data_IF_098428467721
#
_entry.id   IF_098428467721
#
_cell.length_a   1.000
_cell.length_b   1.000
_cell.length_c   1.000
_cell.angle_alpha   90.00
_cell.angle_beta   90.00
_cell.angle_gamma   90.00
#
_symmetry.space_group_name_H-M   'P 1'
#
loop_
_entity.id
_entity.type
_entity.pdbx_description
1 polymer ?
#
# COMPACT_ATOMS: atom_id res chain seq x y z
N UNK A 1 63.42 -14.40 -17.59
CA UNK A 1 64.32 -15.80 -17.31
C UNK A 1 63.26 -16.06 -16.31
N UNK A 2 63.35 -17.38 -16.69
CA UNK A 2 63.40 -18.78 -15.73
C UNK A 2 62.99 -18.54 -14.58
N UNK A 3 61.89 -19.69 -14.26
CA UNK A 3 61.66 -21.30 -14.06
C UNK A 3 61.38 -21.10 -12.66
N UNK A 4 60.59 -21.63 -11.54
CA UNK A 4 60.35 -22.42 -11.43
C UNK A 4 59.03 -23.34 -10.42
N UNK A 5 58.04 -24.52 -11.04
CA UNK A 5 57.44 -25.28 -10.63
C UNK A 5 58.07 -25.72 -9.40
N UNK A 6 56.89 -26.35 -8.79
CA UNK A 6 57.09 -27.50 -7.74
C UNK A 6 55.47 -27.76 -7.47
N UNK A 7 55.51 -29.13 -7.51
CA UNK A 7 54.05 -30.15 -7.37
C UNK A 7 54.18 -30.62 -5.52
N UNK A 8 53.28 -30.86 -5.04
CA UNK A 8 52.96 -31.43 -4.51
C UNK A 8 51.61 -32.22 -4.33
N UNK A 9 51.16 -33.29 -5.00
CA UNK A 9 50.58 -34.35 -4.70
C UNK A 9 50.60 -34.83 -2.68
N UNK A 10 49.17 -34.67 -1.99
CA UNK A 10 49.06 -36.05 -1.33
C UNK A 10 47.49 -35.98 -0.63
N UNK A 11 46.91 -37.00 -1.41
CA UNK A 11 46.35 -38.52 -0.96
C UNK A 11 44.75 -37.42 -0.18
N UNK A 12 43.82 -37.76 -0.86
CA UNK A 12 42.63 -38.08 0.07
C UNK A 12 42.62 -39.18 0.83
N UNK A 13 41.41 -39.11 2.10
CA UNK A 13 40.61 -40.36 2.27
C UNK A 13 39.28 -39.88 1.77
N UNK A 14 38.61 -41.17 1.80
CA UNK A 14 37.33 -41.51 1.29
C UNK A 14 36.96 -41.55 2.35
N UNK A 15 35.98 -40.24 2.73
CA UNK A 15 34.72 -40.36 3.99
C UNK A 15 33.28 -40.37 2.78
N UNK A 16 32.66 -41.53 3.29
CA UNK A 16 30.62 -41.58 3.36
C UNK A 16 30.13 -40.36 2.48
N UNK A 17 29.04 -41.12 1.59
CA UNK A 17 28.22 -40.31 1.50
C UNK A 17 27.30 -40.24 2.67
N UNK A 18 27.12 -39.18 2.94
CA UNK A 18 25.83 -38.86 3.72
C UNK A 18 24.64 -38.26 3.04
N UNK A 19 23.54 -39.49 2.85
CA UNK A 19 22.36 -38.95 2.35
C UNK A 19 21.79 -37.65 3.07
N UNK A 20 21.42 -37.25 2.30
CA UNK A 20 20.81 -35.48 2.85
C UNK A 20 19.29 -36.23 3.17
N UNK A 21 18.10 -36.85 4.19
CA UNK A 21 17.32 -36.96 4.47
C UNK A 21 16.08 -35.71 4.13
N UNK A 22 16.32 -35.68 3.08
CA UNK A 22 14.95 -34.31 2.47
C UNK A 22 14.49 -34.00 1.46
N UNK A 23 15.20 -34.63 0.56
CA UNK A 23 14.64 -34.63 -1.03
C UNK A 23 13.51 -35.33 -1.54
N UNK A 24 12.95 -36.83 -0.51
CA UNK A 24 12.23 -37.93 -0.80
C UNK A 24 10.73 -37.38 -0.41
N UNK A 25 10.73 -36.74 1.06
CA UNK A 25 9.70 -36.61 1.64
C UNK A 25 9.23 -35.31 0.14
N UNK A 26 9.64 -34.35 0.06
CA UNK A 26 9.37 -33.23 -0.61
C UNK A 26 8.48 -33.85 -1.95
N UNK A 27 8.64 -34.41 -3.04
CA UNK A 27 8.72 -35.19 -3.71
C UNK A 27 7.87 -36.15 -4.11
N UNK A 28 7.47 -36.61 -2.92
CA UNK A 28 6.15 -37.66 -2.24
C UNK A 28 4.86 -36.88 -2.36
N UNK A 29 5.10 -35.81 -1.83
CA UNK A 29 4.01 -34.73 -1.38
C UNK A 29 3.47 -34.05 -2.18
N UNK A 30 4.59 -33.49 -3.02
CA UNK A 30 3.97 -33.20 -4.92
C UNK A 30 3.37 -34.47 -5.41
N UNK A 31 3.87 -35.48 -5.63
CA UNK A 31 2.99 -36.34 -6.46
C UNK A 31 1.41 -36.64 -6.21
N UNK A 32 1.28 -36.67 -4.38
CA UNK A 32 -0.36 -36.71 -3.57
C UNK A 32 -0.88 -35.49 -3.53
N UNK A 33 -0.70 -33.81 -3.79
CA UNK A 33 -0.83 -32.92 -3.75
C UNK A 33 -1.41 -32.85 -5.25
N UNK A 34 -0.59 -33.63 -6.69
CA UNK A 34 -0.81 -33.62 -7.84
C UNK A 34 -2.01 -34.53 -8.26
N UNK A 35 -1.76 -35.39 -7.92
CA UNK A 35 -3.14 -36.59 -7.64
C UNK A 35 -4.29 -36.30 -7.42
N UNK A 36 -4.70 -35.18 -6.19
CA UNK A 36 -5.45 -34.57 -5.46
C UNK A 36 -6.35 -33.72 -6.32
N UNK A 37 -5.36 -32.72 -7.27
CA UNK A 37 -5.70 -31.68 -7.58
C UNK A 37 -6.49 -32.35 -8.86
N UNK A 38 -5.54 -33.43 -10.06
CA UNK A 38 -6.50 -34.15 -10.79
C UNK A 38 -8.21 -34.80 -10.60
N UNK A 39 -8.08 -35.86 -9.22
CA UNK A 39 -9.28 -35.98 -8.38
C UNK A 39 -10.34 -35.35 -8.44
N UNK A 40 -9.98 -33.70 -7.69
CA UNK A 40 -10.80 -32.50 -7.68
C UNK A 40 -11.66 -31.73 -8.86
N UNK A 41 -10.56 -31.80 -10.20
CA UNK A 41 -11.08 -31.33 -11.05
C UNK A 41 -11.97 -32.76 -12.22
N UNK A 42 -11.64 -33.80 -11.73
CA UNK A 42 -12.43 -34.55 -12.31
C UNK A 42 -13.75 -34.84 -11.42
N UNK A 43 -13.62 -34.82 -10.20
CA UNK A 43 -15.45 -34.29 -9.56
C UNK A 43 -16.19 -32.86 -9.81
N UNK A 44 -14.91 -32.25 -10.16
CA UNK A 44 -16.02 -30.32 -10.78
C UNK A 44 -16.36 -30.93 -12.43
N UNK A 45 -15.96 -31.80 -12.77
CA UNK A 45 -16.18 -32.10 -14.38
C UNK A 45 -17.50 -33.33 -14.30
N UNK A 46 -17.76 -34.11 -13.07
CA UNK A 46 -19.00 -34.73 -12.80
C UNK A 46 -20.16 -34.04 -13.01
N UNK A 47 -19.48 -32.79 -11.75
CA UNK A 47 -20.76 -31.80 -11.29
C UNK A 47 -21.50 -31.17 -12.08
N UNK A 48 -20.59 -30.76 -13.42
CA UNK A 48 -20.93 -29.82 -14.12
C UNK A 48 -21.45 -30.56 -15.46
N UNK A 49 -21.61 -31.96 -15.74
CA UNK A 49 -22.07 -33.04 -16.52
C UNK A 49 -23.48 -33.21 -15.54
N UNK A 50 -23.57 -33.19 -14.16
CA UNK A 50 -24.60 -33.67 -13.74
C UNK A 50 -25.74 -32.31 -13.41
N UNK A 51 -25.63 -31.49 -13.84
CA UNK A 51 -26.63 -30.59 -13.76
C UNK A 51 -27.97 -30.57 -14.76
N UNK A 52 -29.02 -30.46 -14.57
CA UNK A 52 -29.99 -30.49 -15.73
C UNK A 52 -30.19 -29.10 -15.41
N UNK A 53 -30.61 -29.48 -17.09
CA UNK A 53 -30.89 -27.92 -17.87
C UNK A 53 -32.25 -27.21 -17.54
N UNK A 54 -32.29 -26.11 -16.26
CA UNK A 54 -33.55 -26.18 -15.68
C UNK A 54 -33.58 -24.82 -16.36
N UNK A 55 -34.46 -24.77 -16.97
CA UNK A 55 -35.48 -23.16 -17.30
C UNK A 55 -35.24 -21.88 -16.34
N UNK A 56 -34.98 -20.64 -16.89
CA UNK A 56 -34.80 -19.53 -16.12
C UNK A 56 -36.38 -19.47 -14.90
N UNK A 57 -37.08 -19.53 -13.97
CA UNK A 57 -38.09 -18.94 -13.45
C UNK A 57 -37.31 -17.61 -12.54
N UNK A 58 -37.63 -16.97 -13.41
CA UNK A 58 -38.15 -15.41 -12.54
C UNK A 58 -38.75 -15.40 -11.20
N UNK A 59 -37.92 -15.32 -10.19
CA UNK A 59 -38.50 -14.66 -8.53
C UNK A 59 -37.47 -15.01 -7.95
N UNK A 60 -36.66 -13.25 -7.56
CA UNK A 60 -36.23 -12.90 -5.99
C UNK A 60 -36.14 -11.78 -6.21
N UNK A 61 -36.69 -11.31 -5.62
CA UNK A 61 -36.74 -10.00 -4.90
C UNK A 61 -35.12 -9.16 -4.99
N UNK A 62 -35.21 -7.98 -4.98
CA UNK A 62 -33.73 -7.57 -5.08
C UNK A 62 -33.32 -7.49 -3.35
N UNK A 63 -32.82 -8.36 -2.91
CA UNK A 63 -32.52 -8.21 -1.57
C UNK A 63 -31.40 -6.86 -1.02
N UNK A 64 -32.21 -5.95 -0.43
CA UNK A 64 -31.27 -4.39 -0.21
C UNK A 64 -30.18 -4.78 0.07
N UNK A 65 -29.37 -4.37 -0.50
CA UNK A 65 -28.02 -4.86 -0.02
C UNK A 65 -27.54 -3.35 1.11
N UNK A 66 -27.86 -3.11 2.65
CA UNK A 66 -27.29 -2.08 3.78
C UNK A 66 -26.09 -1.66 2.98
N UNK A 67 -26.45 -0.44 2.33
CA UNK A 67 -25.38 0.39 1.98
C UNK A 67 -24.05 1.15 2.92
N UNK A 68 -23.97 0.57 4.32
CA UNK A 68 -23.68 1.02 5.41
C UNK A 68 -22.34 0.46 5.36
N UNK A 69 -22.21 -1.20 5.35
CA UNK A 69 -21.46 -2.27 5.00
C UNK A 69 -20.29 -1.83 4.20
N UNK A 70 -21.04 -2.31 3.16
CA UNK A 70 -20.23 -1.62 1.59
C UNK A 70 -19.55 -0.45 2.14
N UNK A 71 -20.20 0.49 2.09
CA UNK A 71 -19.37 2.04 2.50
C UNK A 71 -18.17 2.18 3.47
N UNK A 72 -18.48 1.53 4.57
CA UNK A 72 -17.61 1.39 5.72
C UNK A 72 -16.44 0.90 4.81
N UNK A 73 -15.86 -0.65 4.33
CA UNK A 73 -15.03 -1.51 3.94
C UNK A 73 -14.73 -0.50 2.46
N UNK A 74 -15.42 -0.19 2.27
CA UNK A 74 -15.25 1.25 0.76
C UNK A 74 -14.70 2.79 1.35
N UNK A 75 -14.65 3.06 2.57
CA UNK A 75 -13.97 4.34 3.26
C UNK A 75 -12.72 3.53 3.94
N UNK A 76 -12.40 2.21 4.60
CA UNK A 76 -11.15 1.77 4.30
C UNK A 76 -10.33 1.23 3.26
N UNK A 77 -11.74 1.12 2.30
CA UNK A 77 -10.76 0.81 0.95
C UNK A 77 -10.69 2.34 -0.14
N UNK A 78 -9.76 2.61 -0.38
CA UNK A 78 -9.50 4.22 -0.68
C UNK A 78 -10.98 4.67 -1.95
N UNK A 79 -11.42 5.67 -1.53
CA UNK A 79 -12.68 6.22 -2.96
C UNK A 79 -11.65 5.95 -4.31
N UNK A 80 -10.62 5.83 -4.28
CA UNK A 80 -10.61 4.98 -5.67
C UNK A 80 -10.48 3.83 -5.93
N UNK A 81 -10.31 2.77 -5.18
CA UNK A 81 -10.54 1.76 -5.09
C UNK A 81 -12.43 1.27 -5.06
N UNK A 82 -13.17 2.09 -4.59
CA UNK A 82 -14.58 1.88 -4.85
C UNK A 82 -14.98 1.96 -6.16
N UNK A 83 -14.18 2.62 -6.94
CA UNK A 83 -14.51 2.86 -8.30
C UNK A 83 -13.70 1.93 -9.51
N UNK A 84 -12.78 1.62 -9.07
CA UNK A 84 -12.26 0.74 -9.31
C UNK A 84 -12.41 -0.94 -9.37
N UNK A 85 -13.31 -1.23 -8.23
CA UNK A 85 -14.17 -2.48 -7.39
C UNK A 85 -15.15 -2.59 -8.28
N UNK A 86 -15.72 -1.99 -9.23
CA UNK A 86 -17.45 -1.84 -9.71
C UNK A 86 -16.69 -2.55 -11.10
N UNK A 87 -15.45 -2.79 -11.63
CA UNK A 87 -14.93 -3.42 -12.77
C UNK A 87 -14.79 -5.07 -12.73
N UNK A 88 -14.50 -5.83 -11.68
CA UNK A 88 -13.95 -6.96 -11.70
C UNK A 88 -13.42 -7.37 -10.73
N UNK A 89 -14.75 -8.21 -10.26
CA UNK A 89 -14.59 -8.60 -8.41
C UNK A 89 -14.74 -10.19 -9.22
N UNK A 90 -13.65 -10.95 -8.84
CA UNK A 90 -14.29 -12.46 -8.89
C UNK A 90 -14.65 -12.91 -7.74
N UNK A 91 -16.00 -13.06 -7.78
CA UNK A 91 -16.91 -13.66 -6.87
C UNK A 91 -16.40 -15.39 -6.31
N UNK A 92 -16.01 -15.88 -5.52
CA UNK A 92 -15.27 -17.18 -5.13
C UNK A 92 -16.54 -17.62 -4.20
N UNK A 93 -17.09 -18.51 -4.65
CA UNK A 93 -18.21 -18.96 -3.84
C UNK A 93 -17.85 -20.48 -3.24
N UNK A 94 -18.21 -21.03 -2.44
CA UNK A 94 -18.06 -22.47 -1.57
C UNK A 94 -19.64 -22.61 -0.56
N UNK A 95 -19.81 -23.86 -1.47
CA UNK A 95 -21.29 -23.91 -0.45
C UNK A 95 -20.91 -23.93 1.17
N UNK A 96 -22.26 -22.90 1.75
CA UNK A 96 -22.25 -22.87 3.05
C UNK A 96 -20.92 -22.00 3.76
N UNK A 97 -20.29 -20.98 3.05
CA UNK A 97 -19.44 -19.65 3.26
C UNK A 97 -20.27 -18.70 2.40
N UNK A 98 -19.56 -17.41 2.98
CA UNK A 98 -20.07 -15.97 2.28
C UNK A 98 -19.43 -15.73 1.33
N UNK A 99 -19.44 -15.54 -0.14
CA UNK A 99 -18.61 -15.27 -1.10
C UNK A 99 -18.08 -14.40 -0.87
N UNK A 100 -16.31 -15.05 -1.35
CA UNK A 100 -15.05 -14.35 -0.83
C UNK A 100 -15.11 -13.31 -2.59
N UNK A 101 -14.74 -12.32 -2.07
CA UNK A 101 -14.41 -11.36 -3.23
C UNK A 101 -12.82 -11.03 -3.91
N UNK A 102 -12.12 -11.34 -4.75
CA UNK A 102 -10.92 -11.21 -4.60
C UNK A 102 -10.50 -10.21 -6.05
N UNK A 103 -9.73 -9.14 -5.71
CA UNK A 103 -9.10 -8.31 -6.94
C UNK A 103 -7.93 -7.92 -7.25
N UNK A 104 -7.29 -8.06 -8.31
CA UNK A 104 -6.40 -8.14 -8.47
C UNK A 104 -5.43 -6.89 -9.04
N UNK A 105 -4.05 -6.63 -8.44
CA UNK A 105 -3.64 -4.79 -9.24
C UNK A 105 -2.37 -5.49 -9.21
N UNK A 106 -1.58 -5.04 -10.61
CA UNK A 106 -0.28 -4.98 -10.85
C UNK A 106 0.27 -4.40 -12.12
N UNK A 107 1.79 -3.94 -12.00
CA UNK A 107 2.44 -2.75 -12.91
C UNK A 107 3.84 -3.60 -13.14
N UNK A 108 4.24 -3.39 -14.41
CA UNK A 108 5.65 -3.01 -14.75
C UNK A 108 6.01 -1.99 -15.43
N UNK A 109 7.70 -1.59 -14.93
CA UNK A 109 7.80 0.03 -14.99
C UNK A 109 9.54 -0.50 -15.82
N UNK A 110 9.43 0.89 -16.30
CA UNK A 110 10.96 0.61 -16.58
C UNK A 110 11.65 2.46 -16.24
N UNK A 111 12.23 2.57 -15.43
CA UNK A 111 12.88 3.46 -15.56
C UNK A 111 14.34 4.47 -15.67
N UNK A 112 14.64 5.70 -16.11
CA UNK A 112 16.24 5.71 -16.41
C UNK A 112 16.00 7.08 -15.99
N UNK A 113 17.65 7.41 -15.69
CA UNK A 113 17.83 8.94 -14.84
C UNK A 113 18.87 9.03 -15.23
N UNK A 114 19.62 10.57 -15.57
CA UNK A 114 20.82 11.06 -15.38
C UNK A 114 21.78 11.28 -14.30
N UNK A 115 21.09 10.48 -12.99
CA UNK A 115 22.11 10.33 -11.64
C UNK A 115 22.66 9.50 -12.18
N UNK A 116 24.46 9.76 -11.77
CA UNK A 116 25.67 9.13 -12.20
C UNK A 116 25.19 7.47 -10.67
N UNK A 117 25.32 6.46 -11.18
CA UNK A 117 25.36 5.40 -10.51
C UNK A 117 24.09 4.57 -10.29
N UNK A 118 22.90 5.35 -10.67
CA UNK A 118 21.91 4.88 -10.90
C UNK A 118 22.17 3.79 -12.40
N UNK A 119 21.18 2.62 -12.59
CA UNK A 119 21.00 2.08 -13.12
C UNK A 119 19.48 2.34 -14.26
N UNK A 120 19.52 2.41 -15.40
CA UNK A 120 18.26 2.31 -16.08
C UNK A 120 17.64 0.88 -16.44
N UNK A 121 16.50 0.29 -15.79
CA UNK A 121 16.27 -1.19 -15.56
C UNK A 121 14.73 -1.04 -15.98
N UNK A 122 14.15 -2.23 -16.37
CA UNK A 122 13.11 -2.73 -16.63
C UNK A 122 12.72 -3.22 -15.04
N UNK A 123 12.00 -2.92 -14.45
CA UNK A 123 11.38 -3.68 -13.10
C UNK A 123 9.75 -3.99 -12.72
N UNK A 124 9.55 -4.96 -12.24
CA UNK A 124 8.05 -5.65 -12.19
C UNK A 124 7.73 -5.08 -10.39
N UNK A 125 6.60 -4.25 -10.69
CA UNK A 125 5.92 -3.64 -9.84
C UNK A 125 5.67 -4.54 -8.78
N UNK A 126 4.37 -3.97 -8.26
CA UNK A 126 3.61 -4.74 -7.46
C UNK A 126 2.50 -5.67 -7.78
N UNK A 127 2.33 -6.79 -7.36
CA UNK A 127 1.50 -7.65 -7.77
C UNK A 127 0.32 -7.82 -6.15
N UNK A 128 -0.52 -7.23 -6.29
CA UNK A 128 -1.53 -7.21 -5.27
C UNK A 128 -2.79 -7.77 -5.02
N UNK A 129 -3.05 -8.69 -4.02
CA UNK A 129 -4.26 -9.57 -4.13
C UNK A 129 -5.20 -8.79 -3.17
N UNK A 130 -6.04 -7.69 -3.42
CA UNK A 130 -7.27 -7.75 -2.54
C UNK A 130 -8.30 -8.65 -1.64
N UNK A 131 -8.44 -8.46 -0.82
CA UNK A 131 -9.72 -9.88 -0.63
C UNK A 131 -10.47 -9.49 0.83
N UNK A 132 -11.94 -9.55 0.42
CA UNK A 132 -13.16 -8.90 1.26
C UNK A 132 -14.06 -10.00 0.92
N UNK A 133 -14.54 -9.72 2.62
CA UNK A 133 -15.49 -11.17 2.37
C UNK A 133 -16.75 -10.59 3.82
N UNK A 134 -17.59 -10.15 3.49
CA UNK A 134 -19.05 -10.18 4.47
C UNK A 134 -19.42 -11.20 4.98
N UNK A 135 -18.89 -11.56 6.55
CA UNK A 135 -19.21 -12.15 7.26
C UNK A 135 -20.57 -12.56 7.97
N UNK A 136 -21.06 -10.92 7.87
CA UNK A 136 -22.81 -10.94 7.79
C UNK A 136 -23.07 -9.07 7.68
N UNK A 137 -23.87 -8.99 8.13
CA UNK A 137 -24.54 -7.38 8.00
C UNK A 137 -23.98 -6.30 8.60
N UNK A 138 -23.00 -6.45 9.67
CA UNK A 138 -22.64 -6.00 10.57
C UNK A 138 -20.86 -6.16 10.52
N UNK A 139 -20.61 -7.41 10.07
CA UNK A 139 -18.81 -7.92 10.00
C UNK A 139 -18.62 -7.87 8.58
N UNK A 140 -17.11 -7.40 8.57
CA UNK A 140 -16.30 -7.57 7.30
C UNK A 140 -14.88 -7.98 7.58
N UNK A 141 -14.41 -8.69 6.89
CA UNK A 141 -13.21 -8.89 6.52
C UNK A 141 -12.35 -8.60 5.21
N UNK A 142 -11.31 -8.06 5.38
CA UNK A 142 -10.26 -7.17 4.65
C UNK A 142 -8.99 -7.83 4.91
N UNK A 143 -8.16 -8.49 4.02
CA UNK A 143 -6.72 -9.10 3.34
C UNK A 143 -6.21 -8.44 1.97
N UNK A 144 -5.24 -7.54 2.44
CA UNK A 144 -4.25 -7.62 1.16
C UNK A 144 -3.05 -8.30 1.41
N UNK A 145 -2.54 -8.91 0.14
CA UNK A 145 -0.88 -9.34 0.05
C UNK A 145 -0.36 -8.39 -1.17
N UNK A 146 0.59 -8.46 -0.93
CA UNK A 146 1.64 -7.68 -1.70
C UNK A 146 2.33 -8.80 -1.92
N UNK A 147 3.31 -9.12 -3.18
CA UNK A 147 4.21 -9.77 -3.92
C UNK A 147 4.91 -8.76 -4.66
N UNK A 148 6.08 -8.16 -4.66
CA UNK A 148 7.46 -7.53 -4.84
C UNK A 148 8.61 -7.75 -4.97
N UNK A 149 8.92 -7.66 -5.64
CA UNK A 149 10.70 -7.27 -6.40
C UNK A 149 11.78 -6.22 -5.39
N UNK A 150 12.44 -6.75 -4.82
CA UNK A 150 13.87 -5.53 -4.05
C UNK A 150 15.15 -5.59 -5.18
N UNK A 151 15.89 -4.62 -5.12
CA UNK A 151 17.22 -4.12 -5.34
C UNK A 151 17.64 -5.15 -5.59
N UNK A 152 17.68 -6.08 -4.72
CA UNK A 152 18.57 -7.29 -4.88
C UNK A 152 18.08 -8.37 -5.69
N UNK A 153 17.05 -8.34 -6.11
CA UNK A 153 16.29 -9.14 -7.27
C UNK A 153 15.91 -10.44 -6.18
N UNK A 154 15.18 -10.21 -5.37
CA UNK A 154 14.75 -11.51 -3.86
C UNK A 154 13.39 -10.90 -4.45
N UNK A 155 12.09 -11.82 -4.06
CA UNK A 155 10.65 -11.48 -4.45
C UNK A 155 10.12 -12.01 -2.80
N UNK A 156 9.55 -10.58 -2.15
CA UNK A 156 8.96 -11.01 -0.77
C UNK A 156 7.37 -10.55 -0.97
N UNK A 157 6.57 -11.27 -0.16
CA UNK A 157 5.82 -11.50 0.47
C UNK A 157 5.15 -10.54 1.67
N UNK A 158 4.02 -9.81 1.18
CA UNK A 158 3.88 -9.15 2.70
C UNK A 158 2.19 -9.28 2.91
N UNK A 159 2.04 -9.06 3.72
CA UNK A 159 0.48 -8.91 4.38
C UNK A 159 0.04 -7.42 4.63
N UNK A 160 -0.13 -6.49 3.88
CA UNK A 160 -0.37 -5.03 4.05
C UNK A 160 -1.32 -4.82 4.93
N UNK A 161 -2.52 -5.77 4.66
CA UNK A 161 -4.05 -5.02 5.53
C UNK A 161 -4.32 -6.42 5.89
N UNK A 162 -4.54 -6.82 7.40
CA UNK A 162 -5.55 -7.46 7.63
C UNK A 162 -6.40 -6.94 8.45
N UNK A 163 -7.84 -6.75 8.55
CA UNK A 163 -8.90 -5.90 9.05
C UNK A 163 -9.86 -6.84 9.33
N UNK A 164 -10.59 -7.20 10.44
CA UNK A 164 -11.76 -7.58 10.91
C UNK A 164 -12.37 -6.13 11.59
N UNK A 165 -13.98 -5.77 10.50
CA UNK A 165 -14.29 -4.49 10.88
C UNK A 165 -16.12 -5.24 11.50
N UNK A 166 -15.90 -4.09 12.54
CA UNK A 166 -17.55 -4.21 13.21
C UNK A 166 -17.88 -3.10 12.81
N UNK A 167 -19.61 -2.73 11.86
CA UNK A 167 -20.37 -1.99 11.37
C UNK A 167 -21.10 -1.53 12.36
N UNK A 168 -21.17 -0.84 13.48
CA UNK A 168 -22.83 -0.63 13.85
C UNK A 168 -23.87 0.37 13.50
N UNK A 169 -23.40 1.03 13.03
CA UNK A 169 -24.30 2.00 11.91
C UNK A 169 -23.27 3.39 11.39
N UNK A 170 -23.91 4.06 10.34
CA UNK A 170 -22.72 5.37 9.86
C UNK A 170 -22.06 5.78 10.61
N UNK A 171 -22.43 5.98 11.72
CA UNK A 171 -21.72 6.74 13.03
C UNK A 171 -20.39 6.08 13.67
N UNK A 172 -20.66 4.62 13.56
CA UNK A 172 -19.65 4.06 14.26
C UNK A 172 -19.38 2.87 13.75
N UNK A 173 -18.01 2.80 13.31
CA UNK A 173 -17.58 1.38 12.74
C UNK A 173 -16.14 1.23 13.38
N UNK A 174 -15.63 -0.06 13.70
CA UNK A 174 -14.64 -0.37 14.52
C UNK A 174 -13.93 -1.60 13.82
N UNK A 175 -12.81 -1.00 13.16
CA UNK A 175 -12.03 -2.05 12.97
C UNK A 175 -10.37 -2.41 13.81
N UNK A 176 -9.96 -3.84 13.49
CA UNK A 176 -8.76 -4.29 14.19
C UNK A 176 -8.26 -5.22 13.42
N UNK A 177 -6.47 -5.15 13.66
CA UNK A 177 -5.55 -5.58 12.30
C UNK A 177 -4.88 -4.64 12.13
N UNK A 178 -4.01 -4.99 10.94
CA UNK A 178 -2.75 -3.94 10.51
C UNK A 178 -3.64 -3.16 8.99
N UNK A 179 -3.47 -1.58 9.04
CA UNK A 179 -4.64 -0.85 9.15
C UNK A 179 -3.26 0.62 7.81
N UNK A 180 -3.55 1.20 7.00
CA UNK A 180 -3.21 2.34 6.78
C UNK A 180 -3.57 3.28 7.93
N UNK A 181 -2.30 3.56 8.30
CA UNK A 181 -2.73 5.13 9.17
C UNK A 181 -3.50 6.27 8.58
N UNK A 182 -4.41 6.88 9.16
CA UNK A 182 -4.88 7.99 8.35
C UNK A 182 -4.29 9.09 8.83
N UNK A 183 -2.99 9.39 8.07
CA UNK A 183 -2.33 10.44 8.19
C UNK A 183 -2.48 10.78 6.85
N UNK A 184 -3.15 12.48 6.70
CA UNK A 184 -3.46 12.84 5.30
C UNK A 184 -4.82 12.02 4.66
N UNK A 185 -4.29 12.17 3.51
CA UNK A 185 -5.87 11.35 2.50
C UNK A 185 -5.22 10.89 1.74
N UNK A 186 -3.67 10.83 1.31
CA UNK A 186 -3.41 9.95 -0.02
C UNK A 186 -2.70 8.69 0.30
N UNK A 187 -2.43 8.26 1.58
CA UNK A 187 -2.65 7.35 2.29
C UNK A 187 -3.30 5.89 2.37
N UNK A 188 -4.55 6.28 2.50
CA UNK A 188 -5.30 5.67 2.82
C UNK A 188 -6.31 5.83 1.35
N UNK A 189 -6.46 6.98 0.42
CA UNK A 189 -6.95 6.95 -0.95
C UNK A 189 -6.33 6.17 -1.94
N UNK A 190 -4.88 6.20 -2.08
CA UNK A 190 -3.99 5.38 -2.89
C UNK A 190 -2.85 4.73 -2.82
N UNK A 191 -3.35 3.64 -1.53
CA UNK A 191 -2.22 2.41 -1.21
C UNK A 191 -2.01 1.72 -2.45
N UNK A 192 -1.23 0.85 -2.02
CA UNK A 192 -0.44 0.19 -2.88
C UNK A 192 -0.85 0.07 -4.21
N UNK A 193 -1.76 0.11 -4.93
CA UNK A 193 -2.40 -0.20 -6.32
C UNK A 193 -1.89 1.31 -7.31
N UNK A 194 -0.70 1.11 -8.05
CA UNK A 194 -0.75 2.10 -9.00
C UNK A 194 -1.71 2.23 -10.20
N UNK A 195 -2.30 1.09 -10.33
CA UNK A 195 -3.91 0.99 -11.00
C UNK A 195 -4.90 2.40 -10.86
N UNK A 196 -4.64 2.83 -9.07
CA UNK A 196 -5.35 4.16 -9.05
C UNK A 196 -5.19 5.32 -9.30
N UNK A 197 -3.92 5.04 -9.21
CA UNK A 197 -3.32 6.71 -9.30
C UNK A 197 -2.77 6.98 -10.52
N UNK A 198 -2.97 8.84 -10.94
CA UNK A 198 -2.36 9.10 -12.14
C UNK A 198 -1.37 9.14 -12.36
N UNK A 199 -0.20 9.59 -11.38
CA UNK A 199 0.86 9.30 -11.56
C UNK A 199 1.39 7.85 -11.93
N UNK A 200 2.94 7.57 -11.39
CA UNK A 200 3.54 6.58 -11.60
C UNK A 200 4.10 6.73 -10.29
N UNK A 201 4.77 7.34 -9.59
CA UNK A 201 5.37 7.40 -8.28
C UNK A 201 3.74 7.66 -7.39
N UNK A 202 4.37 7.52 -6.19
CA UNK A 202 4.25 8.35 -5.00
C UNK A 202 4.60 9.40 -4.80
N UNK A 203 3.84 10.29 -3.84
CA UNK A 203 4.20 11.62 -3.28
C UNK A 203 5.41 10.92 -2.76
N UNK A 204 6.69 12.39 -2.54
CA UNK A 204 7.61 11.93 -1.97
C UNK A 204 7.93 11.40 -0.55
N UNK A 205 6.71 12.45 0.18
CA UNK A 205 6.29 12.15 1.70
C UNK A 205 5.13 11.02 1.91
N UNK A 206 5.12 10.36 0.97
CA UNK A 206 4.20 9.15 1.37
C UNK A 206 4.64 7.74 0.69
N UNK A 207 6.31 8.16 0.63
CA UNK A 207 7.45 7.03 0.15
C UNK A 207 6.94 5.92 2.01
N UNK A 208 7.03 4.47 0.95
CA UNK A 208 6.74 3.50 2.00
C UNK A 208 7.78 3.30 3.04
N UNK A 209 7.69 2.92 3.91
CA UNK A 209 8.60 2.75 5.17
C UNK A 209 10.35 1.99 4.95
N UNK A 210 10.14 0.85 3.82
CA UNK A 210 11.15 -0.15 3.74
C UNK A 210 12.10 1.09 2.35
N UNK A 211 11.18 1.95 1.71
CA UNK A 211 11.31 2.41 0.34
C UNK A 211 12.13 3.67 1.40
N UNK A 212 12.29 3.79 2.50
CA UNK A 212 12.96 5.02 3.35
C UNK A 212 12.20 6.13 3.56
N UNK A 213 10.74 5.93 3.81
CA UNK A 213 9.60 7.00 3.92
C UNK A 213 9.79 7.05 5.53
N UNK A 214 9.24 8.64 5.54
CA UNK A 214 9.51 9.28 7.32
C UNK A 214 8.13 9.05 7.83
N UNK A 215 7.28 8.85 6.72
CA UNK A 215 5.76 8.51 7.77
C UNK A 215 5.29 7.11 8.41
N UNK A 216 4.69 6.70 9.37
CA UNK A 216 4.16 5.57 9.35
C UNK A 216 3.21 5.13 8.59
N UNK A 217 3.34 4.88 7.56
CA UNK A 217 2.60 4.33 6.69
C UNK A 217 1.56 3.25 7.19
N UNK A 218 2.10 1.94 7.51
CA UNK A 218 1.03 1.10 7.97
C UNK A 218 1.13 1.45 9.98
N UNK A 219 0.06 0.42 10.39
CA UNK A 219 0.04 0.75 11.68
C UNK A 219 -0.89 -1.07 12.39
N UNK A 220 -0.74 -1.25 13.33
CA UNK A 220 -1.17 -2.58 13.94
C UNK A 220 -2.10 -2.38 15.29
N UNK A 221 -3.33 -2.56 15.41
CA UNK A 221 -4.18 -1.69 15.93
C UNK A 221 -6.18 -1.83 15.95
N UNK A 222 -6.21 -1.04 16.79
CA UNK A 222 -7.67 -0.49 16.59
C UNK A 222 -7.51 0.95 15.55
N UNK A 223 -8.75 0.79 14.92
CA UNK A 223 -9.49 2.26 14.02
C UNK A 223 -10.83 2.17 14.35
N UNK A 224 -11.45 3.31 14.93
CA UNK A 224 -12.69 3.83 14.90
C UNK A 224 -13.15 4.79 14.01
N UNK A 225 -14.03 4.45 12.96
CA UNK A 225 -14.33 5.85 11.97
C UNK A 225 -15.71 5.98 11.98
N UNK A 226 -16.30 7.03 11.48
CA UNK A 226 -17.87 7.16 11.10
C UNK A 226 -18.04 8.70 11.23
N UNK A 227 -19.37 9.00 10.40
CA UNK A 227 -19.88 10.55 10.41
C UNK A 227 -19.93 10.87 11.05
N UNK A 228 -19.96 12.51 11.50
CA UNK A 228 -20.92 13.35 12.60
C UNK A 228 -21.89 13.59 12.10
N UNK A 229 -23.18 14.28 12.39
CA UNK A 229 -24.62 14.05 12.47
C UNK A 229 -24.74 15.70 11.84
N UNK A 230 -23.63 16.34 11.46
CA UNK A 230 -23.41 17.54 10.97
C UNK A 230 -23.93 17.77 9.56
N UNK A 231 -25.63 17.37 9.41
CA UNK A 231 -25.53 17.47 8.01
C UNK A 231 -25.31 17.90 6.75
N UNK A 232 -24.70 19.43 7.18
CA UNK A 232 -24.35 20.35 5.56
C UNK A 232 -23.04 19.88 5.36
N UNK A 233 -22.10 19.68 5.95
CA UNK A 233 -20.04 19.66 6.45
C UNK A 233 -20.14 18.47 6.06
N UNK A 234 -20.87 17.31 6.17
CA UNK A 234 -20.48 15.89 5.64
C UNK A 234 -19.36 15.42 6.64
N UNK A 235 -18.96 15.94 8.03
CA UNK A 235 -18.13 15.65 8.85
C UNK A 235 -17.85 14.14 9.18
N UNK A 236 -16.61 13.94 9.00
CA UNK A 236 -16.21 12.45 9.61
C UNK A 236 -15.36 12.59 10.56
N UNK A 237 -14.83 11.28 11.21
CA UNK A 237 -13.56 11.14 12.30
C UNK A 237 -13.05 9.75 11.96
N UNK A 238 -11.61 9.74 12.17
CA UNK A 238 -10.89 8.61 12.55
C UNK A 238 -10.07 8.73 13.91
N UNK A 239 -10.10 7.82 14.55
CA UNK A 239 -9.78 7.79 15.65
C UNK A 239 -8.86 6.47 15.74
N UNK A 240 -7.52 6.71 15.97
CA UNK A 240 -6.65 5.10 15.87
C UNK A 240 -5.65 4.96 17.16
N UNK A 241 -5.72 3.63 17.72
CA UNK A 241 -4.83 3.32 18.18
C UNK A 241 -3.95 1.93 17.83
N UNK A 242 -2.21 2.26 18.19
CA UNK A 242 -1.87 1.05 17.90
C UNK A 242 -0.31 1.09 18.26
N UNK A 243 0.46 0.02 17.47
CA UNK A 243 1.79 -0.09 17.98
C UNK A 243 3.04 1.12 17.45
N UNK A 244 2.68 1.95 16.75
CA UNK A 244 2.99 2.79 15.82
C UNK A 244 4.51 2.47 15.00
N UNK A 245 4.99 3.42 14.72
CA UNK A 245 6.31 3.20 13.67
C UNK A 245 7.28 2.74 14.72
N UNK A 246 8.01 1.48 14.22
CA UNK A 246 9.46 1.05 14.24
C UNK A 246 10.62 2.20 14.09
N UNK A 247 11.75 2.12 14.96
CA UNK A 247 12.34 3.14 15.03
C UNK A 247 13.44 2.41 13.74
N UNK A 248 13.75 3.82 12.92
CA UNK A 248 14.68 3.26 11.87
C UNK A 248 16.37 3.50 12.48
N UNK A 249 17.10 2.85 12.13
CA UNK A 249 18.64 2.48 12.31
C UNK A 249 19.26 2.84 10.48
N UNK A 250 20.15 3.18 10.57
CA UNK A 250 20.59 3.06 9.44
C UNK A 250 21.31 1.76 8.63
N UNK A 251 21.30 0.51 9.91
CA UNK A 251 21.00 -0.87 9.68
C UNK A 251 20.18 -1.73 9.45
N UNK A 252 18.80 -1.20 9.23
CA UNK A 252 17.78 -1.90 9.47
C UNK A 252 16.57 -1.00 9.03
N UNK A 253 15.98 -2.11 7.98
CA UNK A 253 14.92 -1.36 7.67
C UNK A 253 13.64 -1.23 8.44
N UNK A 254 12.53 0.01 8.20
CA UNK A 254 12.06 0.15 8.87
C UNK A 254 11.07 -0.86 8.91
N UNK A 255 11.06 -1.64 10.07
CA UNK A 255 10.09 -3.17 10.39
C UNK A 255 8.79 -2.46 10.36
N UNK A 256 8.00 -3.53 9.55
CA UNK A 256 6.58 -3.73 9.34
C UNK A 256 6.13 -3.83 10.72
N UNK A 257 5.45 -2.99 11.66
CA UNK A 257 5.29 -2.82 13.32
C UNK A 257 4.24 -4.27 13.36
N UNK A 258 4.59 -5.29 13.20
CA UNK A 258 4.16 -7.20 13.79
C UNK A 258 4.16 -6.95 14.83
N UNK A 259 5.27 -6.45 16.02
CA UNK A 259 5.40 -6.36 17.41
C UNK A 259 6.03 -4.50 17.70
N UNK A 260 5.49 -3.86 18.62
CA UNK A 260 5.57 -3.07 19.59
C UNK A 260 7.24 -3.05 19.91
N UNK A 261 8.07 -2.06 19.56
CA UNK A 261 9.57 -1.84 20.01
C UNK A 261 9.37 -1.58 21.17
N UNK A 262 7.97 -0.86 21.95
CA UNK A 262 8.50 -0.41 23.08
C UNK A 262 7.10 -0.41 24.03
N UNK A 263 6.99 0.02 25.22
CA UNK A 263 5.06 -0.05 25.77
C UNK A 263 4.50 1.08 25.56
N UNK A 264 4.78 2.49 24.44
CA UNK A 264 3.68 3.59 24.40
C UNK A 264 3.24 3.00 22.96
N UNK A 265 1.72 3.39 22.87
CA UNK A 265 1.10 3.47 22.04
C UNK A 265 1.12 4.45 20.81
N UNK A 266 0.97 4.51 19.61
CA UNK A 266 0.52 5.17 19.02
C UNK A 266 -0.69 5.90 18.90
N UNK A 267 -1.30 7.22 19.11
CA UNK A 267 -2.52 7.83 18.26
C UNK A 267 -2.26 8.37 17.43
N UNK A 268 -3.80 8.35 16.53
CA UNK A 268 -3.81 9.43 15.54
C UNK A 268 -5.81 9.78 15.59
N UNK A 269 -5.58 11.04 15.10
CA UNK A 269 -7.20 11.28 15.65
C UNK A 269 -7.04 12.51 14.19
N UNK A 270 -8.07 11.99 13.28
CA UNK A 270 -8.44 12.90 12.28
C UNK A 270 -9.91 13.07 11.95
N UNK A 271 -9.82 14.52 11.11
CA UNK A 271 -11.34 14.70 11.14
C UNK A 271 -11.48 15.32 9.51
N UNK A 272 -11.99 14.91 9.07
CA UNK A 272 -12.51 15.54 7.56
C UNK A 272 -14.12 15.67 7.02
N UNK A 273 -14.00 16.54 6.10
CA UNK A 273 -15.46 17.33 5.71
C UNK A 273 -15.58 16.93 3.93
N UNK A 274 -16.65 16.64 3.82
CA UNK A 274 -17.16 16.29 1.89
C UNK A 274 -18.39 16.87 2.55
N UNK A 275 -18.87 17.76 1.98
CA UNK A 275 -20.25 18.97 2.05
C UNK A 275 -20.54 18.56 1.30
N UNK A 276 -21.81 18.70 1.37
CA UNK A 276 -23.07 18.05 0.32
C UNK A 276 -23.19 18.94 -0.71
N UNK A 277 -22.91 20.18 -0.59
CA UNK A 277 -22.47 21.72 -2.04
C UNK A 277 -21.49 21.54 -2.65
N UNK A 278 -21.00 20.74 -2.28
CA UNK A 278 -19.24 20.95 -3.36
C UNK A 278 -19.04 19.62 -3.36
N UNK A 279 -19.95 18.55 -4.77
CA UNK A 279 -19.38 17.16 -4.70
C UNK A 279 -18.22 16.93 -5.14
N UNK A 280 -17.26 16.28 -5.03
CA UNK A 280 -16.02 15.61 -5.30
C UNK A 280 -14.65 16.49 -4.32
N UNK A 281 -15.06 17.22 -3.37
CA UNK A 281 -14.35 18.24 -2.57
C UNK A 281 -14.08 17.64 -1.37
N UNK A 282 -13.09 17.64 -0.54
CA UNK A 282 -12.79 17.05 0.38
C UNK A 282 -11.62 18.05 1.51
N UNK A 283 -11.82 18.01 2.38
CA UNK A 283 -10.48 18.61 3.07
C UNK A 283 -10.91 18.08 4.62
N UNK A 284 -9.27 18.18 5.25
CA UNK A 284 -9.16 17.64 6.63
C UNK A 284 -7.77 17.54 7.29
N UNK A 285 -7.83 17.29 8.56
CA UNK A 285 -6.84 17.29 9.33
C UNK A 285 -6.55 16.17 10.36
N UNK A 286 -5.26 15.85 10.38
CA UNK A 286 -5.06 14.35 11.21
C UNK A 286 -3.65 15.01 12.59
N UNK A 287 -4.00 14.52 13.37
CA UNK A 287 -3.34 14.42 14.39
C UNK A 287 -2.24 13.40 14.79
N UNK A 288 -1.25 12.57 14.57
CA UNK A 288 -0.44 11.47 14.85
C UNK A 288 0.18 11.28 16.09
N UNK A 289 0.57 10.77 16.88
CA UNK A 289 1.49 10.88 18.47
C UNK A 289 2.17 9.57 18.31
N UNK A 290 3.31 9.49 18.57
CA UNK A 290 4.34 8.43 18.95
C UNK A 290 5.10 8.57 19.53
N UNK A 291 5.93 7.48 20.13
CA UNK A 291 7.24 7.53 20.70
C UNK A 291 8.13 6.51 20.20
N UNK A 292 9.18 6.93 19.54
CA UNK A 292 10.29 6.19 19.23
C UNK A 292 11.38 5.97 19.74
N UNK A 293 11.81 4.63 19.95
CA UNK A 293 12.79 4.33 20.48
C UNK A 293 14.42 3.78 19.93
N UNK A 294 15.24 5.03 18.57
CA UNK A 294 16.11 4.19 18.09
C UNK A 294 17.56 3.43 18.83
N UNK A 295 17.95 3.04 18.50
CA UNK A 295 19.09 2.57 19.18
C UNK A 295 20.32 3.60 18.82
N UNK A 296 21.22 3.75 19.93
CA UNK A 296 21.83 5.35 20.08
C UNK A 296 21.53 6.97 19.70
N UNK A 297 20.00 6.41 19.53
CA UNK A 297 19.72 8.50 19.58
C UNK A 297 19.42 8.69 20.92
N UNK A 298 18.38 7.83 21.30
CA UNK A 298 17.36 7.83 22.39
C UNK A 298 15.90 8.16 21.98
N UNK A 299 15.46 8.24 23.19
CA UNK A 299 13.78 8.44 22.69
C UNK A 299 13.32 9.48 21.96
N UNK A 300 12.89 9.39 21.23
CA UNK A 300 11.91 10.90 20.21
C UNK A 300 10.45 10.50 20.69
N UNK A 301 9.94 11.79 20.84
CA UNK A 301 8.60 11.98 20.77
C UNK A 301 8.33 12.50 19.41
N UNK A 302 7.59 12.19 18.79
CA UNK A 302 6.94 12.22 17.64
C UNK A 302 5.49 12.90 17.56
N UNK A 303 5.14 13.86 16.76
CA UNK A 303 4.27 14.36 16.43
C UNK A 303 4.10 14.81 15.19
N UNK A 304 2.68 14.77 14.50
CA UNK A 304 2.65 14.57 12.71
C UNK A 304 1.72 15.28 12.66
N UNK A 305 1.67 16.62 12.01
CA UNK A 305 0.12 17.39 11.53
C UNK A 305 0.39 17.32 10.10
N UNK A 306 -1.00 16.74 9.46
CA UNK A 306 -1.38 16.45 7.86
C UNK A 306 -2.57 17.39 8.11
N UNK A 307 -2.77 18.26 6.60
CA UNK A 307 -3.63 18.56 6.45
C UNK A 307 -3.92 18.50 4.64
N UNK A 308 -4.85 18.50 4.06
CA UNK A 308 -5.19 17.95 2.87
C UNK A 308 -6.54 18.79 2.30
N UNK A 309 -6.24 19.29 1.21
CA UNK A 309 -7.52 19.75 0.09
C UNK A 309 -7.42 18.98 -1.25
N UNK A 310 -8.63 18.29 -1.55
CA UNK A 310 -8.82 17.60 -2.42
C UNK A 310 -10.17 18.06 -3.04
N UNK A 311 -9.86 18.04 -4.43
CA UNK A 311 -11.32 18.24 -5.31
C UNK A 311 -11.21 16.84 -6.72
N UNK A 312 -11.94 16.34 -6.71
CA UNK A 312 -12.05 14.71 -7.37
C UNK A 312 -13.45 14.98 -8.40
N UNK A 313 -13.70 15.94 -9.51
CA UNK A 313 -14.98 16.02 -10.26
C UNK A 313 -15.06 15.74 -11.28
N UNK A 314 -15.66 15.31 -12.40
CA UNK A 314 -15.94 16.07 -13.88
C UNK A 314 -14.64 15.61 -14.50
N UNK A 315 -13.81 14.52 -14.22
CA UNK A 315 -12.38 14.08 -14.57
C UNK A 315 -11.17 15.11 -14.48
N UNK A 316 -11.60 16.08 -13.28
CA UNK A 316 -10.65 17.29 -12.46
C UNK A 316 -10.06 15.96 -11.28
N UNK A 317 -8.63 15.70 -11.18
CA UNK A 317 -8.12 15.94 -10.33
C UNK A 317 -7.41 17.05 -9.75
N UNK A 318 -7.32 17.46 -8.21
CA UNK A 318 -6.33 18.64 -7.63
C UNK A 318 -6.22 17.87 -6.21
N UNK A 319 -5.04 17.18 -5.76
CA UNK A 319 -4.72 16.87 -4.48
C UNK A 319 -3.35 17.48 -4.15
N UNK A 320 -3.68 18.03 -2.90
CA UNK A 320 -2.89 19.08 -1.82
C UNK A 320 -2.91 18.52 -0.37
N UNK A 321 -1.46 18.11 -0.54
CA UNK A 321 -1.31 17.89 1.30
C UNK A 321 0.06 18.54 2.07
N UNK A 322 -0.41 19.27 3.01
CA UNK A 322 0.85 19.56 3.97
C UNK A 322 1.07 18.80 5.40
N UNK A 323 2.10 18.25 5.64
CA UNK A 323 2.71 17.70 6.66
C UNK A 323 3.86 18.31 7.52
N UNK A 324 3.98 18.24 8.38
CA UNK A 324 4.98 18.92 9.42
C UNK A 324 5.29 17.89 10.68
N UNK A 325 6.35 17.02 10.36
CA UNK A 325 6.50 15.86 10.86
C UNK A 325 7.46 16.87 12.16
N UNK A 326 7.17 16.29 13.51
CA UNK A 326 8.29 17.34 14.54
C UNK A 326 8.45 16.09 15.58
N UNK A 327 9.96 16.34 15.73
CA UNK A 327 10.67 15.37 16.28
C UNK A 327 11.44 15.95 18.02
N UNK A 328 11.13 15.40 18.87
CA UNK A 328 11.73 15.82 20.39
C UNK A 328 12.48 14.90 20.73
N UNK A 329 14.09 15.32 20.60
CA UNK A 329 14.55 14.05 21.36
C UNK A 329 14.88 14.61 22.58
N UNK A 330 15.21 12.74 23.19
CA UNK A 330 15.53 13.36 24.64
C UNK A 330 16.87 13.98 25.50
N UNK A 331 16.94 14.73 25.96
CA UNK A 331 18.62 15.60 25.83
C UNK A 331 18.65 16.14 24.79
N UNK A 332 17.93 16.43 23.34
CA UNK A 332 18.80 16.60 22.12
C UNK A 332 17.40 18.23 21.87
N UNK A 333 17.49 18.22 20.77
CA UNK A 333 16.64 19.39 19.99
C UNK A 333 15.20 18.80 19.66
N UNK A 334 14.64 19.76 19.13
CA UNK A 334 13.23 19.56 18.81
C UNK A 334 13.49 20.36 17.21
N UNK A 335 13.27 18.72 16.33
CA UNK A 335 12.99 19.10 14.75
C UNK A 335 11.66 19.27 14.35
N UNK A 336 12.14 20.04 13.35
CA UNK A 336 10.45 19.77 12.61
C UNK A 336 10.71 19.49 10.86
N UNK A 337 10.04 18.73 10.34
CA UNK A 337 10.26 18.20 9.03
C UNK A 337 8.99 18.60 7.85
N UNK A 338 9.21 20.05 7.79
CA UNK A 338 8.16 20.35 6.70
C UNK A 338 8.19 19.22 5.05
N UNK A 339 6.60 19.26 5.07
CA UNK A 339 6.78 18.15 3.40
C UNK A 339 5.73 18.66 2.83
N UNK A 340 5.41 18.89 1.80
CA UNK A 340 4.15 18.76 0.61
C UNK A 340 3.97 18.66 -0.58
N UNK A 341 2.74 18.10 -0.97
CA UNK A 341 2.39 17.91 -2.26
C UNK A 341 1.76 18.82 -2.96
N UNK A 342 1.39 19.15 -4.18
CA UNK A 342 0.20 19.37 -4.65
C UNK A 342 0.49 18.59 -6.55
N UNK A 343 -0.63 18.10 -6.61
CA UNK A 343 -0.58 17.40 -7.71
C UNK A 343 -2.21 17.87 -8.02
N UNK A 344 -1.95 18.20 -9.70
CA UNK A 344 -3.04 18.26 -11.01
C UNK A 344 -3.32 17.48 -11.59
N UNK A 345 -4.75 16.69 -12.22
CA UNK A 345 -4.54 15.84 -13.36
C UNK A 345 -6.10 16.58 -14.45
N UNK A 346 -6.08 16.18 -15.39
CA UNK A 346 -7.64 15.77 -16.21
C UNK A 346 -7.23 15.26 -17.23
N UNK A 347 -8.45 14.60 -16.78
CA UNK A 347 -9.37 13.40 -18.38
C UNK A 347 -10.05 13.81 -19.03
N UNK A 348 -9.00 13.57 -20.54
CA UNK A 348 -9.49 14.07 -21.85
C UNK A 348 -9.68 12.81 -22.52
N UNK A 349 -10.67 12.11 -22.52
CA UNK A 349 -11.41 10.87 -22.99
C UNK A 349 -10.24 10.11 -22.65
N UNK A 350 -9.69 9.05 -22.96
CA UNK A 350 -8.60 8.35 -22.44
C UNK A 350 -7.43 8.51 -22.27
N UNK A 351 -6.87 10.08 -22.09
CA UNK A 351 -5.72 10.31 -21.96
C UNK A 351 -5.81 11.12 -20.37
N UNK A 352 -4.97 11.36 -19.65
CA UNK A 352 -5.18 12.33 -18.32
C UNK A 352 -3.47 12.37 -18.38
N UNK A 353 -3.22 13.79 -18.47
CA UNK A 353 -1.94 14.62 -18.09
C UNK A 353 -2.10 14.88 -16.70
N UNK A 354 -1.16 14.89 -16.11
CA UNK A 354 -0.44 15.70 -14.99
C UNK A 354 0.16 16.50 -14.54
N UNK A 355 0.70 16.92 -13.57
CA UNK A 355 1.73 17.64 -13.09
C UNK A 355 1.43 17.75 -11.29
N UNK A 356 2.74 17.10 -10.87
CA UNK A 356 2.85 17.35 -9.21
C UNK A 356 4.20 18.01 -8.87
N UNK A 357 4.25 18.93 -7.91
CA UNK A 357 5.40 19.55 -7.61
C UNK A 357 5.61 18.74 -5.53
N UNK A 358 6.66 18.35 -5.48
CA UNK A 358 6.70 17.79 -4.29
C UNK A 358 7.92 18.62 -3.42
N UNK A 359 8.08 18.53 -2.03
CA UNK A 359 8.65 19.29 -1.45
C UNK A 359 8.97 18.77 0.06
N UNK A 360 10.32 18.11 0.78
CA UNK A 360 10.33 17.44 2.07
C UNK A 360 11.78 18.47 2.29
N UNK A 361 12.07 18.58 3.55
CA UNK A 361 13.46 19.24 4.23
C UNK A 361 13.58 19.12 5.52
N UNK A 362 14.52 17.98 5.59
CA UNK A 362 14.84 17.21 6.84
C UNK A 362 15.90 18.04 7.49
N UNK A 363 16.14 18.67 8.63
CA UNK A 363 16.78 19.72 9.03
C UNK A 363 18.29 18.48 8.90
N UNK A 364 19.73 19.12 9.08
CA UNK A 364 20.99 17.79 8.89
C UNK A 364 20.92 17.74 10.50
N UNK A 365 20.75 18.15 11.51
CA UNK A 365 21.17 18.06 12.46
C UNK A 365 19.93 17.29 13.39
N UNK A 366 19.21 16.39 12.61
CA UNK A 366 17.67 15.79 12.80
C UNK A 366 18.54 14.14 12.99
N UNK A 367 18.44 13.68 14.23
CA UNK A 367 19.36 12.11 14.62
C UNK A 367 18.81 11.45 13.39
N UNK A 368 17.46 10.94 13.09
CA UNK A 368 17.20 9.66 12.29
C UNK A 368 16.61 9.65 11.19
N UNK A 369 16.41 10.79 10.52
CA UNK A 369 16.24 11.10 8.92
C UNK A 369 17.43 12.21 8.25
N UNK A 370 18.25 12.50 8.89
CA UNK A 370 19.18 13.33 8.67
C UNK A 370 19.97 13.03 7.10
N UNK A 371 20.10 11.84 6.76
CA UNK A 371 20.32 11.43 5.32
C UNK A 371 19.49 11.82 4.12
N UNK A 372 18.61 12.39 4.38
CA UNK A 372 17.32 12.80 3.56
C UNK A 372 17.75 14.33 2.98
N UNK A 373 17.77 15.08 4.08
CA UNK A 373 17.87 16.20 3.81
C UNK A 373 16.72 17.05 3.08
N UNK A 374 17.49 18.46 2.61
CA UNK A 374 16.36 18.98 1.42
C UNK A 374 16.15 17.95 0.29
N UNK A 375 14.76 17.74 0.11
CA UNK A 375 14.56 16.90 -1.30
C UNK A 375 13.07 17.23 -1.89
N UNK A 376 13.56 18.11 -3.03
CA UNK A 376 11.97 18.60 -3.86
C UNK A 376 12.31 18.38 -5.38
N UNK A 377 11.02 18.95 -6.31
CA UNK A 377 11.07 18.72 -7.82
C UNK A 377 9.48 18.48 -8.02
N UNK A 378 9.76 18.81 -9.61
CA UNK A 378 8.62 18.74 -10.48
C UNK A 378 8.34 17.36 -11.21
N UNK A 379 7.21 16.79 -11.27
CA UNK A 379 7.02 15.75 -11.72
C UNK A 379 5.69 16.13 -12.62
N UNK A 380 5.87 15.38 -13.73
CA UNK A 380 5.02 15.58 -15.05
C UNK A 380 4.78 14.75 -16.14
N UNK A 381 3.30 13.84 -16.20
CA UNK A 381 2.90 12.86 -17.03
C UNK A 381 2.08 12.93 -17.69
N UNK A 382 1.75 11.93 -18.51
CA UNK A 382 0.66 11.39 -19.17
C UNK A 382 0.18 9.86 -18.17
N UNK A 383 -0.89 9.89 -18.55
CA UNK A 383 -2.06 8.42 -18.29
C UNK A 383 -2.59 8.01 -19.46
N UNK A 384 -2.88 7.03 -20.33
CA UNK A 384 -3.45 6.60 -20.99
C UNK A 384 -4.00 5.60 -20.38
N UNK A 385 -5.76 5.29 -20.39
CA UNK A 385 -6.52 4.26 -20.06
C UNK A 385 -6.70 3.58 -21.16
N UNK A 386 -6.14 2.33 -21.35
CA UNK A 386 -6.42 1.84 -22.83
C UNK A 386 -7.94 0.95 -22.46
N UNK A 387 -8.42 0.69 -21.63
CA UNK A 387 -9.61 0.29 -21.01
C UNK A 387 -10.05 0.49 -19.89
N UNK A 388 -10.70 -0.26 -19.14
CA UNK A 388 -10.87 -0.26 -17.65
C UNK A 388 -10.57 -1.17 -16.76
N UNK A 389 -9.40 -2.05 -17.42
CA UNK A 389 -8.62 -2.75 -16.91
C UNK A 389 -7.07 -2.49 -17.01
N UNK A 390 -6.33 -1.54 -18.04
CA UNK A 390 -5.53 -1.37 -18.37
C UNK A 390 -4.78 -0.29 -18.50
N UNK A 391 -4.05 0.41 -18.16
CA UNK A 391 -3.03 1.92 -18.51
C UNK A 391 -1.76 1.99 -18.64
N UNK A 392 -1.16 2.78 -19.52
CA UNK A 392 0.02 3.22 -19.53
C UNK A 392 0.23 4.25 -19.32
N UNK A 393 1.55 4.97 -18.88
CA UNK A 393 1.89 6.15 -17.99
C UNK A 393 2.79 6.08 -18.49
N UNK A 394 3.40 7.49 -19.16
CA UNK A 394 4.69 8.27 -18.74
C UNK A 394 4.63 9.43 -18.50
N UNK A 395 6.01 9.37 -17.67
CA UNK A 395 6.17 10.66 -16.26
C UNK A 395 7.77 10.68 -16.71
N UNK A 396 7.60 12.42 -16.66
CA UNK A 396 9.70 12.95 -16.66
C UNK A 396 9.21 13.70 -15.05
N UNK A 397 10.44 13.26 -13.90
CA UNK A 397 10.70 14.23 -13.06
C UNK A 397 12.07 14.79 -12.99
N UNK A 398 12.18 15.51 -12.10
CA UNK A 398 13.26 16.15 -11.77
C UNK A 398 13.32 15.96 -10.37
N UNK A 399 14.33 15.09 -9.84
CA UNK A 399 14.67 15.19 -8.49
C UNK A 399 16.13 16.31 -8.16
N UNK A 400 15.71 17.03 -7.16
CA UNK A 400 16.90 17.86 -6.67
C UNK A 400 16.69 17.66 -4.84
N UNK A 401 17.80 16.38 -4.44
CA UNK A 401 18.12 16.57 -3.07
C UNK A 401 19.64 17.13 -3.13
N UNK A 402 19.28 17.61 -2.30
CA UNK A 402 20.31 18.91 -1.55
C UNK A 402 21.12 19.56 -2.29
N UNK A 403 22.52 19.27 -3.23
CA UNK A 403 23.42 19.51 -3.54
C UNK A 403 23.17 18.80 -5.22
N UNK A 404 22.73 17.92 -5.45
CA UNK A 404 22.20 16.90 -6.40
C UNK A 404 21.18 16.94 -7.40
N UNK A 405 20.64 17.29 -8.31
CA UNK A 405 20.75 17.37 -9.41
C UNK A 405 20.24 16.13 -10.33
N UNK A 406 18.81 15.18 -10.01
CA UNK A 406 18.63 14.36 -11.54
C UNK A 406 17.39 14.63 -11.99
N UNK A 407 17.53 14.14 -13.54
CA UNK A 407 16.79 14.08 -14.20
C UNK A 407 16.08 12.74 -15.02
N UNK A 408 14.96 12.46 -15.01
CA UNK A 408 14.63 10.96 -14.83
C UNK A 408 13.59 10.81 -16.05
N UNK A 409 13.05 9.83 -16.39
CA UNK A 409 11.95 9.04 -17.38
C UNK A 409 11.69 7.96 -16.48
N UNK A 410 10.03 7.91 -16.21
CA UNK A 410 9.31 6.48 -16.09
C UNK A 410 8.39 6.18 -16.71
N UNK A 411 8.37 4.82 -16.92
CA UNK A 411 6.94 4.62 -17.75
C UNK A 411 6.37 3.13 -17.69
N UNK A 412 5.58 2.79 -17.21
CA UNK A 412 4.42 2.20 -16.34
C UNK A 412 3.40 1.60 -17.68
N UNK A 413 3.47 0.16 -17.34
CA UNK A 413 2.27 -0.15 -17.73
C UNK A 413 1.61 -0.94 -16.46
N UNK A 414 0.06 -0.29 -15.92
CA UNK A 414 -0.38 -0.58 -14.89
C UNK A 414 -1.66 -1.31 -15.04
N UNK A 415 -2.46 -2.82 -14.23
CA UNK A 415 -3.69 -3.29 -14.60
C UNK A 415 -3.99 -3.60 -13.28
N UNK A 416 -5.45 -4.34 -13.42
CA UNK A 416 -6.33 -5.03 -12.07
C UNK A 416 -6.93 -5.93 -13.78
N UNK A 417 -7.29 -7.13 -12.64
CA UNK A 417 -8.04 -8.01 -12.46
C UNK A 417 -8.68 -8.83 -11.69
#
# INVERSE_FOLDING_TARGET
>A
MKKILCFLMLAMPTAGLAQEPGQGLDHQLILQLLSRIEQLESEVRQMKQAAPAGTPTQSSAPFESNPAVSTALAATASAGAAQAAAATTHELSVPGLQPVHVQGFSDVQYQASDLKGDYNSFGLGQFNLFITNRLSNKLGLLGELVVESDLNNTVGVELERLLFQYTANDYFALSAGRYHTAIGYYNTAYHHSSWLQSAVGRPLVFAFEDGGGILPIHNVGLSATGRLPLSKLGLHYIAEIGNGRASRTPSDEAVQNRTDENNGKAVNLGIYSRPQGIPGFQTGFSLYRDSLHPEGIGKIGQTIFAGHVVYQQSGLEFLNEAIVLRHAVQGGGVFHIPAFYSQVSKRMGEVRPYFRYEYMNVPRAEPLYSDIGLRHGPVGGLRFDFNEFAAYKLEFFRDMERNVKSNGLRTQVSFTF
#
